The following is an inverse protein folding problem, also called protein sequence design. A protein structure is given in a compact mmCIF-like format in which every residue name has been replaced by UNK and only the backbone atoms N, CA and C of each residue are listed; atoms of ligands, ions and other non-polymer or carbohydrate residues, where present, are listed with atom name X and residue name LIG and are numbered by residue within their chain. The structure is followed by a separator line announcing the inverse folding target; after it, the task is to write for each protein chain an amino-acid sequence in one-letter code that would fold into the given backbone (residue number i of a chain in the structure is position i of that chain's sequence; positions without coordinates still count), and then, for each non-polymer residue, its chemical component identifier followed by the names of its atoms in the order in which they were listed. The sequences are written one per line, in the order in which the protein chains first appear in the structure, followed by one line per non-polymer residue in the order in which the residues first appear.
data_IF_005466216641
#
_entry.id   IF_005466216641
#
_cell.length_a   1.000
_cell.length_b   1.000
_cell.length_c   1.000
_cell.angle_alpha   90.00
_cell.angle_beta   90.00
_cell.angle_gamma   90.00
#
_symmetry.space_group_name_H-M   'P 1'
#
loop_
_entity.id
_entity.type
_entity.pdbx_description
1 polymer ?
#
# COMPACT_ATOMS: atom_id res chain seq x y z
N UNK A 1 25.07 -3.05 5.41
CA UNK A 1 24.34 -2.19 5.05
C UNK A 1 24.55 -1.23 5.84
N UNK A 2 24.62 0.42 5.86
CA UNK A 2 24.36 1.59 6.55
C UNK A 2 23.43 2.41 5.93
N UNK A 3 23.25 3.78 6.80
CA UNK A 3 22.52 4.61 6.79
C UNK A 3 22.27 5.46 5.33
N UNK A 4 23.70 5.92 5.13
CA UNK A 4 23.45 6.45 3.62
C UNK A 4 23.87 6.02 2.84
N UNK A 5 24.26 4.33 2.85
CA UNK A 5 23.79 3.38 1.76
C UNK A 5 22.16 3.71 1.08
N UNK A 6 21.14 3.27 1.94
CA UNK A 6 19.60 3.25 2.01
C UNK A 6 19.26 4.58 1.34
N UNK A 7 19.44 5.34 1.91
CA UNK A 7 19.32 6.95 1.85
C UNK A 7 19.99 7.19 0.33
N UNK A 8 20.86 6.71 -0.38
CA UNK A 8 21.36 6.66 -1.53
C UNK A 8 20.73 5.65 -2.76
N UNK A 9 19.94 4.58 -2.20
CA UNK A 9 19.77 3.80 -2.96
C UNK A 9 18.03 4.05 -2.94
N UNK A 10 17.32 4.77 -2.09
CA UNK A 10 16.43 5.45 -1.98
C UNK A 10 15.82 6.54 -2.88
N UNK A 11 16.57 7.35 -3.96
CA UNK A 11 16.84 8.31 -4.61
C UNK A 11 16.17 9.49 -4.23
N UNK A 12 15.96 10.05 -2.89
CA UNK A 12 15.36 10.58 -2.69
C UNK A 12 15.54 12.40 -2.97
N UNK A 13 14.34 13.22 -3.08
CA UNK A 13 14.53 14.61 -4.13
C UNK A 13 15.91 15.06 -3.28
N UNK A 14 17.19 16.21 -3.30
CA UNK A 14 18.07 16.65 -3.08
C UNK A 14 17.35 17.55 -1.87
N UNK A 15 16.17 18.21 -1.62
CA UNK A 15 15.74 18.63 0.19
C UNK A 15 15.65 17.48 0.68
N UNK A 16 15.04 16.63 0.43
CA UNK A 16 14.39 15.74 1.47
C UNK A 16 15.96 14.40 1.94
N UNK A 17 16.84 14.59 0.86
CA UNK A 17 18.21 13.84 1.12
C UNK A 17 19.08 14.75 2.09
N UNK A 18 18.77 15.88 2.18
CA UNK A 18 20.10 16.51 2.81
C UNK A 18 19.53 16.53 4.15
N UNK A 19 18.19 17.00 4.33
CA UNK A 19 17.53 17.01 5.69
C UNK A 19 17.89 15.84 6.11
N UNK A 20 17.42 14.44 5.90
CA UNK A 20 17.37 13.19 6.27
C UNK A 20 19.20 12.93 6.82
N UNK A 21 19.89 13.46 6.29
CA UNK A 21 21.21 13.19 6.10
C UNK A 21 22.08 14.08 7.56
N UNK A 22 21.06 15.17 7.33
CA UNK A 22 21.59 16.23 8.96
C UNK A 22 20.31 15.79 10.09
N UNK A 23 19.45 15.36 9.62
CA UNK A 23 18.41 14.80 11.04
C UNK A 23 19.16 13.64 11.35
N UNK A 24 19.89 12.58 10.64
CA UNK A 24 20.49 11.40 11.44
C UNK A 24 21.97 11.77 11.85
N UNK A 25 22.62 12.72 11.16
CA UNK A 25 23.94 13.29 11.80
C UNK A 25 24.06 13.89 13.24
N UNK A 26 22.87 15.16 13.55
CA UNK A 26 22.78 15.32 15.31
C UNK A 26 21.91 14.31 15.85
N UNK A 27 21.13 13.34 15.36
CA UNK A 27 20.42 12.44 16.23
C UNK A 27 20.61 11.30 16.40
N UNK A 28 21.63 10.82 16.09
CA UNK A 28 22.04 9.18 15.31
C UNK A 28 21.81 8.38 17.15
N UNK A 29 22.17 8.81 18.04
CA UNK A 29 22.41 8.09 19.22
C UNK A 29 20.92 7.94 19.76
N UNK A 30 19.85 9.10 19.46
CA UNK A 30 18.31 8.82 19.74
C UNK A 30 17.40 8.13 18.50
N UNK A 31 17.99 8.34 17.56
CA UNK A 31 17.07 7.29 16.46
C UNK A 31 17.64 5.74 16.77
N UNK A 32 18.85 5.47 17.06
CA UNK A 32 18.77 3.92 17.27
C UNK A 32 18.69 3.65 18.89
N UNK A 33 18.34 4.36 19.84
CA UNK A 33 17.33 3.86 20.81
C UNK A 33 15.82 4.17 20.77
N UNK A 34 15.56 4.98 19.80
CA UNK A 34 13.89 4.91 19.26
C UNK A 34 13.40 3.86 18.23
N UNK A 35 15.01 3.45 18.02
CA UNK A 35 14.71 1.96 16.56
C UNK A 35 14.17 0.46 17.33
N UNK A 36 14.87 0.37 18.59
CA UNK A 36 14.39 -0.67 19.88
C UNK A 36 12.96 -0.65 19.84
N UNK A 37 12.19 0.25 20.06
CA UNK A 37 10.71 0.19 20.50
C UNK A 37 9.89 0.85 19.42
N UNK A 38 10.20 1.04 18.39
CA UNK A 38 9.64 1.97 17.41
C UNK A 38 8.13 1.18 16.62
N UNK A 39 8.14 0.39 16.72
CA UNK A 39 6.91 -0.62 16.53
C UNK A 39 6.25 -1.88 17.37
N UNK A 40 7.17 -1.46 19.30
CA UNK A 40 5.89 -1.33 20.39
C UNK A 40 4.74 -0.97 19.84
N UNK A 41 3.60 -1.94 20.27
CA UNK A 41 2.30 -0.92 20.60
C UNK A 41 0.98 -2.01 20.39
N UNK A 42 -0.33 -1.73 20.76
CA UNK A 42 -0.98 -2.46 20.16
C UNK A 42 -2.20 -1.25 19.11
N UNK A 43 -3.03 -2.26 18.69
CA UNK A 43 -4.62 -0.77 18.01
C UNK A 43 -3.45 -0.54 16.83
N UNK A 44 -2.78 -0.62 16.50
CA UNK A 44 -1.56 0.12 15.71
C UNK A 44 -1.51 1.27 16.20
N UNK A 45 -1.49 1.50 17.28
CA UNK A 45 -0.36 3.14 18.09
C UNK A 45 0.90 2.70 18.63
N UNK A 46 1.35 2.47 17.59
CA UNK A 46 3.22 2.40 18.13
C UNK A 46 3.44 3.60 18.03
N UNK A 47 4.90 3.02 19.09
CA UNK A 47 5.31 4.01 19.77
C UNK A 47 6.12 5.52 18.75
N UNK A 48 6.73 5.01 17.96
CA UNK A 48 7.05 5.88 16.49
C UNK A 48 6.18 6.92 16.28
N UNK A 49 4.90 6.39 16.03
CA UNK A 49 3.88 7.27 16.02
C UNK A 49 3.59 8.50 16.33
N UNK A 50 3.89 8.77 18.23
CA UNK A 50 4.28 9.82 18.56
C UNK A 50 5.48 10.79 18.41
N UNK A 51 6.40 10.71 17.42
CA UNK A 51 7.49 10.97 17.35
C UNK A 51 6.97 11.95 16.16
N UNK A 52 7.56 12.95 16.28
CA UNK A 52 8.02 14.33 14.81
C UNK A 52 8.29 13.40 14.32
N UNK A 53 7.69 14.25 12.64
CA UNK A 53 7.14 13.66 11.70
C UNK A 53 8.87 13.35 10.35
N UNK A 54 10.16 14.16 10.80
CA UNK A 54 11.29 13.45 10.89
C UNK A 54 11.77 12.77 11.10
N UNK A 55 11.60 12.72 12.85
CA UNK A 55 12.33 11.19 13.51
C UNK A 55 11.69 10.37 12.89
N UNK A 56 10.04 9.72 12.78
CA UNK A 56 9.44 8.73 12.01
C UNK A 56 10.68 8.39 11.00
N UNK A 57 10.78 9.48 9.94
CA UNK A 57 11.40 8.91 8.60
C UNK A 57 12.78 8.19 8.79
N UNK A 58 13.44 9.14 9.57
CA UNK A 58 14.47 8.59 10.01
C UNK A 58 15.15 7.32 10.53
N UNK A 59 13.98 7.07 11.47
CA UNK A 59 14.21 6.07 12.19
C UNK A 59 13.63 4.84 11.74
N UNK A 60 12.48 4.94 10.44
CA UNK A 60 12.12 4.11 9.42
C UNK A 60 13.22 3.21 8.81
N UNK A 61 13.84 4.47 7.77
CA UNK A 61 15.47 4.35 7.28
C UNK A 61 16.54 3.84 7.88
N UNK A 62 16.53 3.81 9.47
CA UNK A 62 17.72 3.15 10.32
C UNK A 62 17.04 1.44 9.73
N UNK A 63 16.52 1.40 10.38
CA UNK A 63 15.34 0.15 10.24
C UNK A 63 15.82 -0.83 9.29
N UNK A 64 15.41 0.45 7.92
CA UNK A 64 15.73 -0.17 6.57
C UNK A 64 16.82 -1.50 6.51
N UNK A 65 18.16 -0.82 7.09
CA UNK A 65 19.22 -1.41 6.93
C UNK A 65 19.31 -3.15 7.61
N UNK A 66 18.70 -3.61 8.92
CA UNK A 66 18.04 -4.78 9.35
C UNK A 66 17.04 -5.08 8.16
N UNK A 67 15.85 -4.73 8.06
CA UNK A 67 15.18 -5.27 7.06
C UNK A 67 15.53 -5.78 5.59
N UNK A 68 16.87 -5.46 5.21
CA UNK A 68 16.84 -5.67 3.55
C UNK A 68 17.57 -7.03 3.81
N UNK A 69 18.10 -6.63 5.11
CA UNK A 69 19.28 -8.41 5.46
C UNK A 69 17.99 -9.54 5.64
N UNK A 70 16.81 -9.58 5.88
CA UNK A 70 15.65 -10.17 6.77
C UNK A 70 14.78 -10.40 5.03
N UNK A 71 14.46 -9.71 3.83
CA UNK A 71 14.09 -9.50 2.48
C UNK A 71 15.11 -10.36 2.27
N UNK A 72 16.59 -10.02 1.88
CA UNK A 72 17.55 -11.32 1.39
C UNK A 72 17.64 -12.20 1.83
N UNK A 73 17.40 -12.78 3.27
CA UNK A 73 17.22 -13.86 4.00
C UNK A 73 16.36 -14.85 3.76
N UNK A 74 15.15 -14.56 3.31
CA UNK A 74 13.85 -15.53 2.34
C UNK A 74 14.18 -15.61 0.96
N UNK A 75 15.12 -15.31 0.58
CA UNK A 75 15.43 -14.98 -0.80
C UNK A 75 14.79 -13.89 -1.55
N UNK A 76 14.59 -12.95 -1.46
CA UNK A 76 13.73 -11.73 -1.95
C UNK A 76 14.78 -11.14 -3.16
N UNK A 77 14.73 -11.39 -4.33
CA UNK A 77 15.62 -10.30 -5.25
C UNK A 77 16.07 -8.93 -4.94
N UNK A 78 16.85 -8.48 -4.85
CA UNK A 78 17.39 -7.39 -4.60
C UNK A 78 16.75 -5.99 -5.13
N UNK A 79 16.26 -6.44 -6.61
CA UNK A 79 15.87 -5.02 -7.08
C UNK A 79 14.43 -5.24 -6.15
N UNK A 80 13.87 -6.40 -6.17
CA UNK A 80 12.29 -6.08 -5.37
C UNK A 80 12.41 -5.55 -4.37
N UNK A 81 13.49 -5.99 -3.27
CA UNK A 81 14.07 -4.94 -1.74
C UNK A 81 13.77 -3.57 -2.25
N UNK A 82 14.15 -3.10 -2.89
CA UNK A 82 14.50 -2.00 -3.29
C UNK A 82 13.34 -1.29 -4.00
N UNK A 83 12.65 -1.92 -4.78
CA UNK A 83 11.38 -1.44 -5.49
C UNK A 83 10.52 -1.26 -4.12
N UNK A 84 10.41 -2.24 -3.36
CA UNK A 84 9.72 -2.49 -1.72
C UNK A 84 9.66 -1.40 -1.28
N UNK A 85 11.45 -0.38 -0.54
CA UNK A 85 11.61 0.37 -0.18
C UNK A 85 11.25 1.82 -0.22
N UNK A 86 11.41 1.83 -1.88
CA UNK A 86 10.91 3.20 -2.65
C UNK A 86 9.68 3.82 -2.19
N UNK A 87 8.12 2.90 -1.57
CA UNK A 87 7.57 3.33 -1.20
C UNK A 87 7.87 4.16 0.13
N UNK A 88 8.72 4.10 1.11
CA UNK A 88 9.36 5.12 1.88
C UNK A 88 9.96 6.30 1.49
N UNK A 89 10.47 6.18 -0.03
CA UNK A 89 10.59 7.63 -0.13
C UNK A 89 9.46 8.54 -1.12
N UNK A 90 8.51 7.50 -1.64
CA UNK A 90 7.57 8.28 -2.33
C UNK A 90 6.78 8.98 -1.26
N UNK A 91 6.15 8.24 -0.03
CA UNK A 91 5.56 8.60 1.00
C UNK A 91 6.32 9.89 1.78
N UNK A 92 7.18 10.03 1.96
CA UNK A 92 8.40 10.98 2.37
C UNK A 92 7.96 12.25 1.60
N UNK A 93 8.05 11.77 -0.23
CA UNK A 93 8.09 13.08 -1.09
C UNK A 93 6.33 13.18 -1.12
N UNK A 94 5.51 12.47 -0.73
CA UNK A 94 3.83 13.51 -0.59
C UNK A 94 3.57 13.52 0.16
N UNK A 95 4.11 13.71 2.02
CA UNK A 95 4.25 14.47 3.11
C UNK A 95 5.12 15.86 2.48
N UNK A 96 6.30 16.01 2.09
CA UNK A 96 6.62 16.96 1.75
C UNK A 96 6.10 18.02 1.12
N UNK A 97 5.19 17.31 -0.06
CA UNK A 97 4.35 18.16 -0.95
C UNK A 97 3.10 18.35 -0.20
N UNK A 98 2.62 18.05 0.58
CA UNK A 98 1.51 18.30 1.53
C UNK A 98 1.96 19.18 2.56
N UNK A 99 2.92 19.17 3.08
CA UNK A 99 2.97 19.77 4.55
C UNK A 99 4.17 20.88 4.64
N UNK A 100 5.19 20.88 3.51
CA UNK A 100 6.39 21.88 3.00
C UNK A 100 7.41 21.11 4.34
N UNK A 101 7.38 20.54 4.75
CA UNK A 101 8.57 19.57 5.93
C UNK A 101 8.54 18.06 5.76
N UNK A 102 9.94 17.62 5.86
CA UNK A 102 10.16 16.17 5.68
C UNK A 102 10.05 15.84 6.22
N UNK A 103 9.89 14.56 6.36
CA UNK A 103 8.77 13.62 7.37
C UNK A 103 7.99 12.22 7.14
N UNK A 104 7.22 11.71 7.82
CA UNK A 104 6.47 10.97 7.34
C UNK A 104 5.03 11.30 7.95
N UNK A 105 3.83 10.89 7.88
CA UNK A 105 2.22 11.00 8.78
C UNK A 105 2.50 9.63 9.70
N UNK A 106 1.46 9.60 10.49
CA UNK A 106 1.28 8.59 11.01
C UNK A 106 0.79 7.14 10.61
N UNK A 107 0.27 7.49 9.66
CA UNK A 107 -0.65 6.11 8.89
C UNK A 107 0.35 5.76 8.40
N UNK A 108 1.70 6.41 7.14
CA UNK A 108 3.04 5.95 6.88
C UNK A 108 3.46 4.92 7.42
N UNK A 109 3.67 5.33 9.19
CA UNK A 109 4.62 4.96 9.95
C UNK A 109 3.75 3.37 10.01
N UNK A 110 2.54 3.15 10.33
CA UNK A 110 0.94 2.20 10.74
C UNK A 110 1.45 1.68 9.17
N UNK A 111 1.70 1.71 7.85
CA UNK A 111 1.76 0.94 6.71
C UNK A 111 3.04 0.31 6.93
N UNK A 112 3.95 0.94 6.77
CA UNK A 112 5.56 0.40 6.88
C UNK A 112 5.65 -0.67 7.84
N UNK A 113 4.56 -0.61 8.77
CA UNK A 113 4.72 -2.07 9.58
C UNK A 113 5.02 -3.61 9.03
N UNK A 114 4.17 -3.73 7.91
CA UNK A 114 4.45 -4.86 6.86
C UNK A 114 5.53 -4.83 6.26
N UNK A 115 6.47 -3.76 5.84
CA UNK A 115 8.04 -3.65 5.69
C UNK A 115 8.62 -4.58 6.87
N UNK A 116 8.37 -4.06 8.00
CA UNK A 116 9.00 -4.00 9.46
C UNK A 116 9.10 -6.00 9.71
N UNK A 117 7.85 -6.28 8.98
CA UNK A 117 7.40 -7.63 9.21
C UNK A 117 7.77 -8.59 8.17
N UNK A 118 8.26 -7.97 6.95
CA UNK A 118 8.73 -8.60 5.65
C UNK A 118 8.06 -9.31 5.30
N UNK A 119 6.44 -8.54 5.60
CA UNK A 119 5.44 -9.10 4.59
C UNK A 119 4.79 -8.40 3.57
N UNK A 120 4.85 -7.22 2.95
CA UNK A 120 4.97 -6.95 1.93
C UNK A 120 6.20 -6.55 0.75
N UNK A 121 5.35 -6.49 -0.78
CA UNK A 121 6.33 -6.58 -1.53
C UNK A 121 5.70 -6.36 -2.82
N UNK A 122 7.14 -5.07 -3.51
CA UNK A 122 6.74 -4.36 -4.81
C UNK A 122 6.94 -5.41 -5.60
N UNK A 123 6.00 -5.49 -6.76
CA UNK A 123 5.94 -6.74 -7.60
C UNK A 123 5.64 -5.84 -8.95
N UNK A 124 6.40 -5.37 -9.84
CA UNK A 124 6.09 -4.49 -11.01
C UNK A 124 4.88 -3.48 -10.17
N UNK A 125 4.02 -3.39 -11.06
CA UNK A 125 3.08 -2.21 -10.48
C UNK A 125 2.42 -1.78 -9.04
N UNK A 126 2.19 -3.33 -8.95
CA UNK A 126 1.49 -3.39 -7.62
C UNK A 126 2.43 -3.72 -6.63
N UNK A 127 1.37 -3.94 -5.15
CA UNK A 127 1.97 -4.45 -4.01
C UNK A 127 1.52 -5.58 -3.67
N UNK A 128 1.77 -6.87 -3.03
CA UNK A 128 1.54 -7.62 -2.18
C UNK A 128 1.97 -8.47 -1.60
N UNK A 129 0.76 -8.79 -0.09
CA UNK A 129 1.41 -9.30 0.72
C UNK A 129 0.56 -10.69 1.23
N UNK A 130 1.32 -11.32 2.04
CA UNK A 130 0.38 -12.76 2.10
C UNK A 130 -0.76 -12.23 3.47
N UNK A 131 -1.91 -12.69 3.55
CA UNK A 131 -3.01 -12.04 4.05
C UNK A 131 -4.09 -13.65 4.17
N UNK A 132 -4.74 -13.55 5.45
CA UNK A 132 -6.01 -14.36 5.82
C UNK A 132 -7.08 -13.87 5.07
N UNK A 133 -8.34 -14.74 3.93
CA UNK A 133 -9.74 -13.44 4.28
C UNK A 133 -10.72 -13.79 5.37
N UNK A 134 -11.16 -12.49 5.48
CA UNK A 134 -11.87 -11.97 6.36
C UNK A 134 -13.08 -11.34 5.81
N UNK A 135 -14.34 -11.58 6.60
CA UNK A 135 -15.38 -11.20 6.04
C UNK A 135 -15.55 -10.30 7.24
N UNK A 136 -16.22 -8.84 6.75
CA UNK A 136 -16.71 -7.79 7.60
C UNK A 136 -18.18 -8.01 8.04
N UNK A 137 -18.69 -8.70 9.01
CA UNK A 137 -19.93 -9.16 9.90
C UNK A 137 -21.11 -8.04 10.39
N UNK A 138 -19.77 -7.33 11.34
CA UNK A 138 -21.16 -6.04 11.60
C UNK A 138 -20.28 -4.55 10.97
N UNK A 139 -21.56 -4.02 10.54
CA UNK A 139 -21.35 -2.15 10.52
C UNK A 139 -20.40 -1.79 11.59
N UNK A 140 -19.56 -1.27 10.73
CA UNK A 140 -18.33 -0.36 11.23
C UNK A 140 -18.82 0.81 10.86
N UNK A 141 -19.31 2.15 11.40
CA UNK A 141 -19.19 3.42 10.99
C UNK A 141 -19.21 3.85 9.45
N UNK A 142 -20.39 3.68 8.61
CA UNK A 142 -20.04 4.01 7.08
C UNK A 142 -19.71 2.60 6.10
N UNK A 143 -19.08 1.77 6.82
CA UNK A 143 -17.79 0.61 6.35
C UNK A 143 -19.09 -0.47 6.36
N UNK A 144 -20.25 -0.53 5.79
CA UNK A 144 -21.16 -1.65 5.62
C UNK A 144 -20.87 -2.80 4.55
N UNK A 145 -19.90 -3.70 4.70
CA UNK A 145 -20.05 -4.59 3.71
C UNK A 145 -20.92 -5.44 2.98
N UNK A 146 -21.84 -5.40 1.91
CA UNK A 146 -22.55 -6.63 1.72
C UNK A 146 -21.61 -7.52 0.44
N UNK A 147 -21.40 -8.43 0.85
CA UNK A 147 -20.97 -10.10 0.05
C UNK A 147 -21.76 -10.79 -0.40
N UNK A 148 -21.66 -11.13 -1.97
CA UNK A 148 -22.69 -11.85 -2.60
C UNK A 148 -22.71 -13.25 -1.94
N UNK A 149 -23.64 -13.83 -2.05
CA UNK A 149 -24.53 -15.17 -1.41
C UNK A 149 -23.48 -16.28 -1.09
N UNK A 150 -22.88 -16.12 -2.52
CA UNK A 150 -22.08 -18.04 -2.41
C UNK A 150 -20.19 -17.40 -1.86
N UNK A 151 -20.32 -15.90 -1.79
CA UNK A 151 -19.03 -15.61 -1.26
C UNK A 151 -17.77 -16.04 -0.50
N UNK A 152 -18.19 -16.08 0.28
CA UNK A 152 -17.97 -17.56 1.44
C UNK A 152 -17.65 -19.44 1.20
N UNK A 153 -18.40 -19.98 -0.22
CA UNK A 153 -18.41 -20.79 -0.52
C UNK A 153 -16.93 -20.44 -1.44
N UNK A 154 -16.71 -19.56 -2.04
CA UNK A 154 -16.04 -19.87 -3.20
C UNK A 154 -14.63 -19.10 -2.55
N UNK A 155 -14.42 -18.55 -1.34
CA UNK A 155 -13.83 -18.00 -0.68
C UNK A 155 -13.41 -18.31 1.28
N UNK A 156 -13.29 -19.53 1.69
CA UNK A 156 -14.01 -19.48 3.13
C UNK A 156 -12.98 -18.68 4.17
N UNK A 157 -13.55 -18.09 4.96
CA UNK A 157 -13.31 -17.80 5.89
C UNK A 157 -11.56 -18.27 6.30
N UNK A 158 -10.53 -17.28 6.43
CA UNK A 158 -9.00 -18.06 6.74
C UNK A 158 -8.22 -18.65 5.97
N UNK A 159 -8.86 -18.56 4.70
CA UNK A 159 -8.15 -18.53 3.53
C UNK A 159 -7.01 -18.11 2.93
N UNK A 160 -5.92 -18.39 2.81
CA UNK A 160 -4.91 -17.39 2.26
C UNK A 160 -4.73 -17.24 1.30
N UNK A 161 -4.38 -15.78 1.04
CA UNK A 161 -4.21 -14.94 -0.31
C UNK A 161 -3.47 -14.26 -0.18
N UNK A 162 -3.62 -13.54 -1.12
CA UNK A 162 -2.36 -12.44 -1.74
C UNK A 162 -3.26 -11.06 -1.59
N UNK A 163 -3.11 -9.95 -0.79
CA UNK A 163 -3.79 -8.79 -0.91
C UNK A 163 -2.74 -7.98 -1.72
N UNK A 164 -3.79 -7.50 -3.05
CA UNK A 164 -2.78 -6.44 -3.79
C UNK A 164 -3.08 -5.43 -3.50
N UNK A 165 -2.25 -4.35 -3.26
CA UNK A 165 -2.27 -2.98 -2.95
C UNK A 165 -2.11 -2.32 -4.30
N UNK A 166 -2.69 -1.02 -4.45
CA UNK A 166 -1.83 -0.11 -5.36
C UNK A 166 -1.18 0.94 -5.15
N UNK A 167 -0.15 1.39 -5.51
CA UNK A 167 0.77 2.59 -5.09
C UNK A 167 0.45 3.39 -5.23
N UNK A 168 0.08 4.83 -4.99
CA UNK A 168 -0.09 5.96 -5.55
C UNK A 168 1.28 6.03 -6.82
N UNK A 169 0.73 6.53 -8.06
CA UNK A 169 1.49 6.41 -9.35
C UNK A 169 1.70 5.13 -9.74
N UNK A 170 1.08 3.47 -9.70
CA UNK A 170 1.23 2.80 -9.95
C UNK A 170 0.81 2.94 -11.53
N UNK A 171 1.68 2.21 -12.76
CA UNK A 171 1.04 2.05 -13.86
C UNK A 171 -0.16 1.21 -14.01
N UNK A 172 -1.38 1.10 -14.45
CA UNK A 172 -2.54 0.42 -14.75
C UNK A 172 -2.72 0.43 -16.03
N UNK A 173 -1.48 0.33 -16.50
CA UNK A 173 -1.38 -0.06 -17.83
C UNK A 173 -2.42 -1.84 -18.12
N UNK A 174 -2.92 -2.58 -19.01
CA UNK A 174 -3.22 -3.94 -19.00
C UNK A 174 -1.74 -4.49 -18.87
N UNK A 175 -1.08 -3.95 -19.57
CA UNK A 175 0.58 -4.68 -19.49
C UNK A 175 1.14 -5.29 -18.66
N UNK A 176 1.09 -3.91 -17.23
CA UNK A 176 1.86 -4.08 -16.29
C UNK A 176 1.40 -4.57 -15.24
N UNK A 177 0.26 -4.10 -15.12
CA UNK A 177 -0.82 -5.15 -14.06
C UNK A 177 -0.78 -6.55 -14.29
N UNK A 178 -0.65 -7.31 -15.99
CA UNK A 178 -0.67 -8.50 -16.05
C UNK A 178 0.40 -9.20 -15.34
N UNK A 179 1.62 -7.85 -15.84
CA UNK A 179 3.02 -8.41 -15.77
C UNK A 179 3.08 -8.90 -13.83
N UNK A 180 2.67 -7.17 -13.54
CA UNK A 180 2.59 -7.55 -11.82
C UNK A 180 1.63 -9.06 -11.15
N UNK A 181 0.83 -9.20 -11.69
CA UNK A 181 -0.04 -10.49 -11.56
C UNK A 181 0.78 -11.75 -11.49
N UNK A 182 0.95 -11.48 -12.82
CA UNK A 182 2.06 -13.13 -13.14
C UNK A 182 3.46 -13.31 -12.06
N UNK A 183 4.02 -11.96 -12.20
CA UNK A 183 5.64 -12.07 -10.88
C UNK A 183 4.95 -12.48 -10.11
N UNK A 184 3.73 -11.88 -9.29
CA UNK A 184 3.49 -12.01 -7.44
C UNK A 184 2.98 -13.67 -7.84
N UNK A 185 1.92 -14.14 -8.61
CA UNK A 185 1.95 -15.80 -8.47
C UNK A 185 3.64 -16.71 -8.19
N UNK A 186 4.46 -16.31 -9.53
CA UNK A 186 5.25 -16.82 -9.70
C UNK A 186 6.78 -16.51 -8.24
N UNK A 187 6.62 -15.34 -8.00
CA UNK A 187 7.37 -15.09 -6.70
C UNK A 187 7.00 -15.73 -5.64
N UNK A 188 5.17 -15.65 -5.12
CA UNK A 188 4.85 -15.98 -3.81
C UNK A 188 4.89 -17.81 -3.75
N UNK A 189 5.06 -18.77 -5.42
CA UNK A 189 5.51 -19.53 -5.42
C UNK A 189 6.67 -20.68 -4.99
N UNK A 190 7.23 -19.66 -5.35
CA UNK A 190 9.30 -19.83 -5.31
C UNK A 190 9.10 -19.97 -3.59
N UNK A 191 8.56 -18.58 -3.25
CA UNK A 191 9.18 -18.23 -1.79
C UNK A 191 8.25 -19.05 -0.88
N UNK A 192 7.25 -19.10 -0.84
CA UNK A 192 6.46 -19.54 0.12
C UNK A 192 5.61 -20.92 -0.70
N UNK A 193 6.26 -22.20 -1.00
CA UNK A 193 5.82 -22.85 -1.54
C UNK A 193 4.54 -23.92 -1.16
N UNK A 194 4.60 -23.87 -0.07
CA UNK A 194 3.32 -24.80 0.89
C UNK A 194 2.22 -23.89 1.92
N UNK A 195 2.35 -22.48 1.24
CA UNK A 195 1.52 -21.35 1.77
C UNK A 195 0.12 -21.61 1.17
N UNK A 196 0.05 -22.34 -0.21
CA UNK A 196 -1.68 -22.84 -0.25
C UNK A 196 -2.26 -21.25 -0.34
N UNK A 197 -1.60 -20.33 -1.23
CA UNK A 197 -2.85 -19.33 -1.40
C UNK A 197 -3.87 -19.26 -2.71
N UNK A 198 -4.87 -19.28 -2.25
CA UNK A 198 -5.89 -19.43 -2.59
C UNK A 198 -6.51 -18.01 -4.25
N UNK A 199 -6.05 -16.96 -3.43
CA UNK A 199 -6.91 -16.03 -4.66
C UNK A 199 -5.93 -15.12 -4.29
N UNK A 200 -5.78 -13.79 -5.09
CA UNK A 200 -5.22 -12.50 -5.04
C UNK A 200 -6.42 -11.57 -4.68
N UNK A 201 -6.64 -10.89 -3.45
CA UNK A 201 -7.61 -10.22 -2.91
C UNK A 201 -7.02 -8.94 -3.15
N UNK A 202 -7.97 -7.82 -3.64
CA UNK A 202 -7.84 -6.46 -3.60
C UNK A 202 -9.23 -6.06 -2.88
N UNK A 203 -8.74 -5.03 -1.94
CA UNK A 203 -10.03 -4.26 -1.98
C UNK A 203 -9.67 -2.99 -2.34
N UNK A 204 -10.43 -2.21 -3.05
CA UNK A 204 -9.98 -0.81 -3.24
C UNK A 204 -11.72 0.11 -4.29
N UNK A 205 -11.90 1.17 -4.01
CA UNK A 205 -12.74 2.17 -4.99
C UNK A 205 -12.66 1.63 -6.21
N UNK A 206 -11.43 1.23 -6.45
CA UNK A 206 -10.74 1.38 -8.11
C UNK A 206 -11.66 0.05 -8.79
N UNK A 207 -12.39 -0.62 -7.74
CA UNK A 207 -13.11 -1.85 -8.31
C UNK A 207 -14.35 -1.69 -7.89
N UNK A 208 -15.23 -0.59 -7.70
CA UNK A 208 -16.80 -0.44 -7.61
C UNK A 208 -17.60 -0.64 -8.61
N UNK A 209 -18.49 -1.20 -8.82
CA UNK A 209 -18.96 -1.92 -9.95
C UNK A 209 -19.72 -0.63 -10.69
N UNK A 210 -20.57 0.35 -9.91
CA UNK A 210 -21.15 1.64 -10.29
C UNK A 210 -20.41 2.27 -10.98
N UNK A 211 -19.12 2.86 -10.28
CA UNK A 211 -18.06 3.33 -10.90
C UNK A 211 -17.68 3.18 -12.51
N UNK A 212 -17.20 1.84 -12.14
CA UNK A 212 -16.66 1.07 -13.18
C UNK A 212 -17.42 1.05 -14.60
N UNK A 213 -19.13 0.60 -14.52
CA UNK A 213 -19.90 0.82 -15.39
C UNK A 213 -20.23 2.21 -16.30
N UNK A 214 -19.40 3.19 -15.43
CA UNK A 214 -19.68 4.54 -16.62
C UNK A 214 -18.24 5.26 -16.82
N UNK A 215 -17.26 4.31 -16.83
CA UNK A 215 -15.71 4.68 -17.11
C UNK A 215 -16.13 4.08 -18.80
N UNK A 216 -14.97 4.79 -20.01
CA UNK A 216 -15.08 4.58 -20.82
C UNK A 216 -14.42 3.54 -21.12
N UNK A 217 -14.52 2.47 -22.51
CA UNK A 217 -13.69 1.22 -22.22
C UNK A 217 -11.79 1.37 -22.24
N UNK A 218 -11.62 2.11 -22.62
CA UNK A 218 -10.40 2.88 -22.56
C UNK A 218 -9.28 3.32 -21.56
N UNK A 219 -10.38 3.36 -20.25
CA UNK A 219 -9.91 3.29 -19.29
C UNK A 219 -8.85 2.78 -18.50
N UNK A 220 -7.67 2.96 -17.88
CA UNK A 220 -6.57 2.05 -17.07
C UNK A 220 -7.62 1.53 -15.70
N UNK A 221 -8.35 2.46 -15.31
CA UNK A 221 -9.06 1.92 -13.74
C UNK A 221 -10.21 0.97 -14.31
N UNK A 222 -10.80 0.88 -15.34
CA UNK A 222 -11.31 0.07 -15.94
C UNK A 222 -10.80 -1.35 -16.34
N UNK A 223 -9.54 -1.42 -16.89
CA UNK A 223 -8.76 -2.38 -17.73
C UNK A 223 -8.66 -2.68 -16.04
N UNK A 224 -8.17 -2.43 -15.29
CA UNK A 224 -7.05 -2.84 -13.91
C UNK A 224 -8.65 -3.51 -13.27
N UNK A 225 -9.78 -3.17 -13.10
CA UNK A 225 -10.41 -4.02 -12.38
C UNK A 225 -11.40 -5.41 -13.19
N UNK A 226 -10.72 -5.55 -14.79
CA UNK A 226 -11.62 -6.56 -15.55
C UNK A 226 -11.68 -8.02 -14.86
N UNK A 227 -10.06 -8.57 -14.59
CA UNK A 227 -9.74 -9.84 -14.16
C UNK A 227 -10.61 -9.62 -12.96
N UNK A 228 -10.94 -8.69 -11.95
CA UNK A 228 -11.39 -9.34 -10.44
C UNK A 228 -13.00 -9.92 -10.66
N UNK A 229 -12.87 -10.94 -10.16
CA UNK A 229 -14.50 -11.15 -9.48
C UNK A 229 -15.07 -10.00 -8.06
N UNK A 230 -16.15 -9.11 -8.22
CA UNK A 230 -16.52 -8.65 -7.37
C UNK A 230 -17.16 -9.29 -6.10
N UNK A 231 -16.87 -9.89 -5.04
CA UNK A 231 -17.68 -10.28 -3.93
C UNK A 231 -18.43 -9.72 -2.85
N UNK A 232 -17.93 -8.40 -2.69
CA UNK A 232 -18.48 -7.87 -1.88
C UNK A 232 -17.89 -6.03 -1.72
N UNK A 233 -19.37 -5.34 -1.94
CA UNK A 233 -19.38 -3.62 -1.98
C UNK A 233 -19.72 -3.07 -0.85
N UNK A 234 -19.27 -1.82 -0.75
CA UNK A 234 -19.49 -0.83 0.59
C UNK A 234 -20.26 0.38 -0.18
N UNK A 235 -21.06 0.75 0.56
CA UNK A 235 -21.36 2.33 -0.53
C UNK A 235 -19.97 3.66 0.48
N UNK A 236 -19.20 3.39 0.20
CA UNK A 236 -17.79 4.09 1.19
C UNK A 236 -17.29 5.03 0.05
N UNK A 237 -17.72 6.31 -0.22
CA UNK A 237 -16.92 7.19 -1.07
C UNK A 237 -16.07 7.83 -0.99
N UNK A 238 -15.32 7.90 0.74
CA UNK A 238 -14.73 8.91 1.16
C UNK A 238 -13.07 8.47 0.69
N UNK A 239 -12.86 7.45 0.74
CA UNK A 239 -11.24 6.84 0.10
C UNK A 239 -11.17 7.24 -1.61
N UNK A 240 -12.07 7.20 -2.37
CA UNK A 240 -12.19 7.31 -3.69
C UNK A 240 -12.29 9.45 -3.72
N UNK A 241 -13.21 9.83 -2.81
CA UNK A 241 -12.31 11.27 -2.49
C UNK A 241 -11.45 11.64 -2.12
N UNK A 242 -10.86 11.17 -1.37
CA UNK A 242 -9.60 11.36 -0.54
C UNK A 242 -8.79 11.90 -2.15
N UNK A 243 -8.71 10.10 -2.63
CA UNK A 243 -7.25 9.88 -3.53
C UNK A 243 -7.98 11.01 -4.75
N UNK A 244 -9.10 11.37 -5.27
CA UNK A 244 -9.28 12.28 -6.58
C UNK A 244 -8.96 13.95 -6.17
N UNK A 245 -8.88 14.31 -5.19
CA UNK A 245 -8.94 15.75 -4.57
C UNK A 245 -8.16 16.11 -3.82
N UNK A 246 -7.23 15.02 -3.13
CA UNK A 246 -6.36 15.74 -2.03
C UNK A 246 -7.04 16.56 -1.10
N UNK A 247 -6.11 17.61 -0.70
CA UNK A 247 -6.83 18.69 -0.17
C UNK A 247 -7.06 20.05 -0.99
N UNK A 248 -6.88 20.12 -2.57
CA UNK A 248 -6.96 20.80 -3.33
C UNK A 248 -7.80 20.79 -4.90
N UNK A 249 -9.45 20.90 -4.55
CA UNK A 249 -9.75 20.31 -5.48
C UNK A 249 -9.70 21.10 -6.97
N UNK A 250 -9.23 21.13 -7.36
CA UNK A 250 -8.98 21.58 -9.19
C UNK A 250 -9.55 20.45 -10.39
N UNK A 251 -10.61 20.39 -10.48
CA UNK A 251 -11.39 19.73 -12.04
C UNK A 251 -10.22 19.83 -13.13
N UNK A 252 -9.83 18.97 -12.85
CA UNK A 252 -8.63 18.31 -14.10
C UNK A 252 -9.14 17.24 -15.12
N UNK A 253 -10.05 16.44 -14.42
CA UNK A 253 -10.33 15.39 -14.88
C UNK A 253 -11.52 15.07 -15.45
N UNK A 254 -12.25 13.74 -16.34
CA UNK A 254 -13.28 13.60 -16.42
C UNK A 254 -14.40 12.95 -15.17
N UNK A 255 -13.10 11.74 -14.59
CA UNK A 255 -13.36 11.04 -13.19
C UNK A 255 -13.89 11.95 -11.61
N UNK A 256 -12.95 13.05 -11.84
CA UNK A 256 -13.06 14.04 -10.76
C UNK A 256 -14.73 14.97 -11.15
N UNK A 257 -14.88 14.90 -12.32
CA UNK A 257 -16.20 16.02 -12.51
C UNK A 257 -17.26 15.03 -12.50
N UNK A 258 -17.04 13.31 -12.48
CA UNK A 258 -17.82 12.44 -12.04
C UNK A 258 -17.97 12.37 -10.44
N UNK A 259 -16.94 12.35 -10.01
CA UNK A 259 -17.22 12.44 -8.06
C UNK A 259 -17.94 13.52 -7.66
N UNK A 260 -17.74 14.80 -8.26
CA UNK A 260 -18.71 15.79 -8.04
C UNK A 260 -19.88 15.84 -8.08
N UNK A 261 -20.15 15.39 -9.61
CA UNK A 261 -21.41 15.22 -10.09
C UNK A 261 -22.76 14.18 -9.02
N UNK A 262 -21.95 12.83 -9.19
CA UNK A 262 -22.75 12.19 -9.26
C UNK A 262 -21.52 10.93 -8.24
N UNK A 263 -21.59 11.50 -6.30
CA UNK A 263 -20.87 10.82 -5.62
C UNK A 263 -21.04 9.20 -5.03
N UNK A 264 -22.78 9.31 -5.32
CA UNK A 264 -23.34 8.31 -4.82
C UNK A 264 -22.87 6.80 -5.97
N UNK A 265 -21.77 7.14 -7.26
CA UNK A 265 -21.71 5.89 -8.42
C UNK A 265 -20.11 5.86 -7.34
N UNK A 266 -19.78 6.42 -6.39
CA UNK A 266 -18.30 5.64 -6.09
C UNK A 266 -18.76 5.05 -5.05
N UNK A 267 -17.94 4.03 -4.28
CA UNK A 267 -17.88 2.81 -3.52
C UNK A 267 -16.47 2.63 -3.11
N UNK A 268 -16.55 1.24 -2.01
CA UNK A 268 -15.09 0.51 -2.12
C UNK A 268 -16.17 -0.98 -2.22
N UNK A 269 -15.03 -1.81 -2.84
CA UNK A 269 -15.08 -3.37 -3.04
C UNK A 269 -13.94 -4.14 -3.33
N UNK A 270 -14.37 -5.33 -2.56
CA UNK A 270 -13.52 -6.40 -2.31
C UNK A 270 -13.94 -7.20 -3.70
N UNK A 271 -12.40 -7.27 -4.48
CA UNK A 271 -12.40 -7.85 -5.82
C UNK A 271 -11.54 -9.54 -5.42
N UNK A 272 -11.50 -10.40 -6.20
CA UNK A 272 -10.90 -11.60 -6.33
C UNK A 272 -10.09 -12.42 -7.74
N UNK A 273 -9.20 -13.12 -7.54
CA UNK A 273 -8.68 -13.28 -8.56
C UNK A 273 -8.40 -14.61 -8.26
N UNK A 274 -9.41 -16.05 -8.41
CA UNK A 274 -8.82 -17.11 -8.01
C UNK A 274 -7.73 -17.45 -8.53
N UNK A 275 -6.59 -18.37 -7.64
CA UNK A 275 -5.35 -18.71 -8.11
C UNK A 275 -5.42 -20.51 -8.78
#
# INVERSE_FOLDING_TARGET
MNFDTIVTQLQFTACIEKALLKEFAYHQREIELRSLTAYKGENFDFELCSQRPAMRLAVVIYLLCEQYKKYQKIGVPENMIWDTFRDVALRAELYFQKIGEVGLDQDDVVWFRHIMETEIFQIGSLQFQPFEMMYVEEPMDGFDFIYIENAKEMLPPGSRVLNCHIPRGADLSRENVEISIQSAKQFFSEIFPDAGFRAILCYSWLLYPDMIRHLPADSRIRQFADPFYVIGTCHYAEQAMENLFGKQGTLKTSLQRMALAHQERFGFACGIILL
#
